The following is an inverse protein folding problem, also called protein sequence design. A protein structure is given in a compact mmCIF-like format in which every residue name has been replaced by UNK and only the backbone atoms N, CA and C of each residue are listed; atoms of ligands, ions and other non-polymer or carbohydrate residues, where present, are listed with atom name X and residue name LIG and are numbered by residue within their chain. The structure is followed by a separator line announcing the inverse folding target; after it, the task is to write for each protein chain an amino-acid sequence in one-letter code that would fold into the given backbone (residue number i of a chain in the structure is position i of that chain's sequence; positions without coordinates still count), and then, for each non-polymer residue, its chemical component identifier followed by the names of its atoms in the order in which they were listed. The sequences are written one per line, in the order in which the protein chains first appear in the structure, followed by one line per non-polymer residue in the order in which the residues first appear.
data_IF_922478997128
#
_entry.id   IF_922478997128
#
_cell.length_a   1.000
_cell.length_b   1.000
_cell.length_c   1.000
_cell.angle_alpha   90.00
_cell.angle_beta   90.00
_cell.angle_gamma   90.00
#
_symmetry.space_group_name_H-M   'P 1'
#
loop_
_entity.id
_entity.type
_entity.pdbx_description
1 polymer ?
#
# COMPACT_ATOMS: atom_id res chain seq x y z
N UNK A 1 -25.41 6.07 -5.08
CA UNK A 1 -24.47 6.92 -5.07
C UNK A 1 -23.39 5.88 -4.58
N UNK A 2 -21.82 5.52 -4.80
CA UNK A 2 -21.33 5.09 -4.36
C UNK A 2 -20.63 6.01 -3.55
N UNK A 3 -20.32 6.31 -2.78
CA UNK A 3 -19.14 7.54 -2.23
C UNK A 3 -17.49 6.69 -2.45
N UNK A 4 -16.81 7.79 -3.16
CA UNK A 4 -15.73 7.64 -4.08
C UNK A 4 -14.72 7.89 -2.33
N UNK A 5 -14.49 7.10 -1.74
CA UNK A 5 -13.53 7.80 -0.23
C UNK A 5 -12.48 7.59 -1.00
N UNK A 6 -11.16 8.64 -0.87
CA UNK A 6 -10.23 8.09 -1.10
C UNK A 6 -9.12 7.22 -0.15
N UNK A 7 -8.67 6.45 -0.62
CA UNK A 7 -7.92 5.09 -0.48
C UNK A 7 -6.34 5.31 -0.92
N UNK A 8 -5.75 5.31 -0.21
CA UNK A 8 -4.07 5.16 -0.34
C UNK A 8 -4.05 3.47 -1.13
N UNK A 9 -3.35 3.55 -2.28
CA UNK A 9 -3.01 2.44 -2.69
C UNK A 9 -1.56 2.56 -3.07
N UNK A 10 -0.83 1.86 -2.46
CA UNK A 10 0.55 1.43 -2.54
C UNK A 10 0.95 0.23 -3.04
N UNK A 11 1.77 0.34 -4.34
CA UNK A 11 2.21 -1.15 -5.54
C UNK A 11 3.40 -1.62 -5.10
N UNK A 12 3.77 -2.89 -5.64
CA UNK A 12 5.02 -2.86 -5.04
C UNK A 12 5.48 -3.60 -6.58
N UNK A 13 7.13 -3.81 -7.10
CA UNK A 13 7.31 -3.98 -8.10
C UNK A 13 7.71 -5.28 -8.08
N UNK A 14 7.43 -6.35 -6.75
CA UNK A 14 7.98 -7.42 -6.48
C UNK A 14 7.02 -8.82 -5.54
N UNK A 15 6.87 -9.45 -5.74
CA UNK A 15 6.03 -10.25 -4.18
C UNK A 15 6.42 -9.98 -3.24
N UNK A 16 8.24 -10.23 -3.05
CA UNK A 16 8.62 -10.22 -1.75
C UNK A 16 8.57 -8.81 -1.20
N UNK A 17 9.07 -8.05 -2.03
CA UNK A 17 8.37 -6.68 -1.31
C UNK A 17 7.07 -6.57 -0.80
N UNK A 18 6.20 -6.51 -1.19
CA UNK A 18 5.20 -6.59 -0.90
C UNK A 18 4.54 -7.49 0.48
N UNK A 19 5.17 -8.87 0.78
CA UNK A 19 5.07 -9.49 1.62
C UNK A 19 5.94 -9.40 2.84
N UNK A 20 7.11 -8.65 2.28
CA UNK A 20 7.90 -7.61 3.40
C UNK A 20 7.09 -6.53 3.87
N UNK A 21 6.53 -6.01 3.11
CA UNK A 21 5.72 -4.55 4.12
C UNK A 21 4.91 -4.65 4.87
N UNK A 22 3.89 -6.13 4.26
CA UNK A 22 3.02 -6.70 4.84
C UNK A 22 3.04 -7.09 6.48
N UNK A 23 4.66 -8.19 6.40
CA UNK A 23 5.32 -8.25 7.47
C UNK A 23 5.43 -7.02 8.33
N UNK A 24 6.32 -6.30 8.34
CA UNK A 24 7.02 -5.30 8.42
C UNK A 24 5.42 -4.24 9.42
N UNK A 25 4.09 -3.66 8.21
CA UNK A 25 3.24 -3.82 8.67
C UNK A 25 2.02 -4.47 10.10
N UNK A 26 2.32 -4.83 9.86
CA UNK A 26 1.67 -6.07 11.33
C UNK A 26 2.29 -6.29 12.06
N UNK A 27 3.78 -5.89 11.69
CA UNK A 27 4.88 -6.42 13.10
C UNK A 27 4.64 -5.19 14.11
N UNK A 28 4.57 -3.49 12.95
CA UNK A 28 4.21 -2.17 13.81
C UNK A 28 3.07 -1.88 14.04
N UNK A 29 1.75 -2.55 13.96
CA UNK A 29 0.32 -2.02 13.87
C UNK A 29 0.09 -0.61 13.08
N UNK A 30 0.30 -1.22 12.18
CA UNK A 30 0.54 -0.09 10.59
C UNK A 30 -1.01 -0.41 10.06
N UNK A 31 -1.81 0.87 10.11
CA UNK A 31 -3.19 0.63 9.17
C UNK A 31 -2.84 0.74 7.55
N UNK A 32 -4.10 -1.05 7.72
CA UNK A 32 -3.92 -1.37 5.51
C UNK A 32 -4.05 -2.49 6.10
N UNK A 33 -3.93 -3.22 4.88
CA UNK A 33 -3.74 -4.38 4.49
C UNK A 33 -3.51 -4.47 2.75
N UNK A 34 -3.06 -5.83 2.53
CA UNK A 34 -2.78 -6.04 1.26
C UNK A 34 -4.16 -6.57 0.58
N UNK A 35 -3.85 -6.21 -0.64
CA UNK A 35 -4.48 -6.33 -1.69
C UNK A 35 -4.39 -6.28 -2.67
N UNK A 36 -5.11 -7.14 -3.82
CA UNK A 36 -4.69 -7.34 -5.24
C UNK A 36 -5.02 -5.94 -5.58
N UNK A 37 -4.02 -6.24 -6.95
CA UNK A 37 -3.77 -4.38 -7.52
C UNK A 37 -5.33 -4.61 -8.23
N UNK A 38 -5.95 -3.28 -7.93
CA UNK A 38 -7.40 -3.01 -8.75
C UNK A 38 -6.87 -2.72 -10.58
N UNK A 39 -7.89 -3.07 -11.09
CA UNK A 39 -7.58 -3.10 -12.73
C UNK A 39 -7.29 -1.61 -13.27
N UNK A 40 -7.53 -0.50 -12.34
CA UNK A 40 -7.45 0.53 -12.66
C UNK A 40 -6.25 0.94 -12.46
N UNK A 41 -5.42 0.19 -11.60
CA UNK A 41 -3.73 0.39 -11.54
C UNK A 41 -2.84 -0.48 -12.24
N UNK A 42 -1.51 -0.69 -13.08
CA UNK A 42 -1.00 -2.31 -13.28
C UNK A 42 -0.01 -1.80 -12.27
N UNK A 43 0.39 -2.60 -11.63
CA UNK A 43 1.88 -3.10 -10.96
C UNK A 43 2.02 -4.70 -11.06
N UNK A 44 3.30 -4.35 -11.03
CA UNK A 44 4.10 -5.57 -11.56
C UNK A 44 4.30 -6.80 -11.02
N UNK A 45 3.66 -6.66 -9.58
CA UNK A 45 3.71 -8.17 -8.92
C UNK A 45 2.20 -8.35 -8.57
N UNK A 46 1.25 -7.82 -8.67
CA UNK A 46 -0.08 -8.08 -8.77
C UNK A 46 -0.87 -7.56 -7.69
N UNK A 47 -0.08 -7.31 -6.35
CA UNK A 47 0.27 -6.99 -5.13
C UNK A 47 0.01 -5.58 -4.95
N UNK A 48 -0.46 -5.07 -3.81
CA UNK A 48 -1.01 -3.69 -3.83
C UNK A 48 -0.89 -3.50 -2.25
N UNK A 49 -0.70 -2.54 -1.29
CA UNK A 49 -1.12 -2.08 0.05
C UNK A 49 -2.07 -1.02 -0.13
N UNK A 50 -3.28 -1.62 0.60
CA UNK A 50 -4.99 -0.44 0.82
C UNK A 50 -4.92 0.05 2.09
N UNK A 51 -4.26 1.66 2.24
CA UNK A 51 -4.59 2.34 3.24
C UNK A 51 -5.42 3.25 3.63
N UNK A 52 -6.02 3.80 4.51
CA UNK A 52 -6.48 5.52 4.31
C UNK A 52 -5.41 6.50 4.36
N UNK A 53 -6.00 7.17 3.45
CA UNK A 53 -5.00 8.00 2.66
C UNK A 53 -4.06 9.28 3.84
N UNK A 54 -4.98 9.46 5.01
CA UNK A 54 -4.53 10.63 6.35
C UNK A 54 -3.15 9.70 6.84
N UNK A 55 -3.28 8.27 6.60
CA UNK A 55 -2.25 7.83 7.22
C UNK A 55 -1.16 7.49 6.11
N UNK A 56 -1.16 7.81 5.01
CA UNK A 56 0.03 7.55 3.55
C UNK A 56 1.22 8.06 4.44
N UNK A 57 1.64 9.08 5.38
CA UNK A 57 2.84 9.74 5.44
C UNK A 57 3.25 9.07 6.20
N UNK A 58 2.61 8.43 7.47
CA UNK A 58 3.54 7.35 8.48
C UNK A 58 3.31 6.03 8.10
N UNK A 59 2.56 5.63 6.98
CA UNK A 59 2.73 4.46 6.48
C UNK A 59 4.34 4.96 6.02
N UNK A 60 4.46 5.52 4.54
CA UNK A 60 5.74 6.13 4.26
C UNK A 60 7.21 5.79 5.10
N UNK A 61 6.72 6.85 6.13
CA UNK A 61 8.11 6.69 7.15
C UNK A 61 8.46 5.65 8.23
N UNK A 62 7.48 4.82 8.27
CA UNK A 62 7.31 3.84 8.99
C UNK A 62 8.26 2.40 7.84
N UNK A 63 7.93 2.75 6.37
CA UNK A 63 8.47 1.50 5.86
C UNK A 63 9.81 2.29 5.15
N UNK A 64 9.98 3.75 5.19
CA UNK A 64 11.67 4.33 4.80
C UNK A 64 12.25 4.07 5.96
N UNK A 65 12.10 3.54 7.04
CA UNK A 65 12.54 3.25 8.97
C UNK A 65 12.93 2.10 8.32
N UNK A 66 11.94 1.08 7.86
CA UNK A 66 12.06 -0.56 7.93
C UNK A 66 13.06 -0.64 6.69
N UNK A 67 13.46 0.49 5.85
CA UNK A 67 14.29 -0.45 4.70
C UNK A 67 13.25 -0.74 3.82
N UNK A 68 12.25 -0.53 3.44
CA UNK A 68 11.23 -1.26 2.61
C UNK A 68 11.01 -0.76 1.42
N UNK A 69 11.01 -1.36 0.46
CA UNK A 69 11.22 -0.55 -1.42
C UNK A 69 9.26 -0.87 -1.70
N UNK A 70 8.63 0.24 -2.14
CA UNK A 70 7.37 0.14 -2.88
C UNK A 70 7.78 0.97 -4.37
N UNK A 71 6.69 0.72 -5.01
CA UNK A 71 7.08 0.82 -6.34
C UNK A 71 6.52 2.58 -6.79
N UNK A 72 4.93 2.11 -6.80
CA UNK A 72 4.68 3.77 -6.21
C UNK A 72 3.50 3.92 -5.28
N UNK A 73 2.90 5.01 -4.76
CA UNK A 73 1.67 5.21 -3.84
C UNK A 73 0.92 6.43 -4.48
N UNK A 74 -0.58 5.73 -4.49
CA UNK A 74 -1.52 6.94 -5.47
C UNK A 74 -2.35 6.47 -4.91
N UNK A 75 -3.16 7.68 -4.41
CA UNK A 75 -4.63 7.60 -4.03
C UNK A 75 -5.87 7.54 -5.19
N UNK A 76 -6.72 6.85 -5.10
CA UNK A 76 -7.57 6.07 -5.63
C UNK A 76 -8.87 6.63 -4.97
N UNK A 77 -9.88 7.32 -5.40
CA UNK A 77 -11.16 7.61 -5.40
C UNK A 77 -12.40 6.25 -5.82
N UNK A 78 -11.82 5.17 -4.83
CA UNK A 78 -12.52 3.53 -5.08
C UNK A 78 -13.86 3.58 -4.73
#
# INVERSE_FOLDING_TARGET
MREKRPALVITFATTTAAMAAERFSLAQGLPGRLIPVPREITAGCGLAWKAPPEEKERLLLAWEAGGLRWQEAVILCC
#
